data_IF_976441260991
#
_entry.id   IF_976441260991
#
_cell.length_a   1.000
_cell.length_b   1.000
_cell.length_c   1.000
_cell.angle_alpha   90.00
_cell.angle_beta   90.00
_cell.angle_gamma   90.00
#
_symmetry.space_group_name_H-M   'P 1'
#
loop_
_entity.id
_entity.type
_entity.pdbx_description
1 polymer ?
#
# COMPACT_ATOMS: atom_id res chain seq x y z
N UNK A 1 4.87 -18.43 26.74
CA UNK A 1 4.67 -19.75 25.80
C UNK A 1 3.10 -19.60 25.46
N UNK A 2 2.90 -19.16 24.77
CA UNK A 2 1.45 -18.90 24.09
C UNK A 2 0.83 -20.30 23.45
N UNK A 3 0.18 -20.61 24.03
CA UNK A 3 -0.49 -22.33 23.39
C UNK A 3 -0.83 -21.61 22.40
N UNK A 4 -0.82 -22.55 21.43
CA UNK A 4 -1.16 -23.10 20.26
C UNK A 4 -3.56 -22.92 20.78
N UNK A 5 -4.15 -22.38 20.33
CA UNK A 5 -5.35 -22.47 20.62
C UNK A 5 -5.96 -24.04 20.18
N UNK A 6 -6.88 -24.58 20.93
CA UNK A 6 -7.12 -26.16 21.09
C UNK A 6 -8.05 -26.20 19.96
N UNK A 7 -8.37 -27.17 19.24
CA UNK A 7 -9.44 -27.30 17.83
C UNK A 7 -10.58 -27.17 18.26
N UNK A 8 -11.40 -26.83 19.49
CA UNK A 8 -12.26 -26.28 19.62
C UNK A 8 -13.04 -24.97 19.44
N UNK A 9 -11.72 -24.39 20.29
CA UNK A 9 -11.60 -22.79 20.60
C UNK A 9 -11.41 -22.21 18.89
N UNK A 10 -10.74 -22.48 18.23
CA UNK A 10 -10.75 -22.40 16.24
C UNK A 10 -12.04 -22.25 15.43
N UNK A 11 -12.94 -23.38 15.84
CA UNK A 11 -14.17 -23.47 15.58
C UNK A 11 -14.72 -22.65 16.00
N UNK A 12 -15.15 -22.55 17.30
CA UNK A 12 -16.06 -21.30 18.16
C UNK A 12 -15.83 -19.70 17.29
N UNK A 13 -14.46 -19.21 17.37
CA UNK A 13 -13.67 -18.52 16.69
C UNK A 13 -13.73 -18.44 15.23
N UNK A 14 -13.78 -19.12 14.35
CA UNK A 14 -14.86 -19.26 12.88
C UNK A 14 -15.96 -18.77 12.46
N UNK A 15 -16.39 -19.05 13.86
CA UNK A 15 -18.24 -19.14 13.74
C UNK A 15 -18.30 -17.66 13.96
N UNK A 16 -17.51 -16.44 14.57
CA UNK A 16 -17.61 -15.24 14.82
C UNK A 16 -17.55 -14.36 14.06
N UNK A 17 -16.66 -14.65 12.59
CA UNK A 17 -15.77 -13.88 11.79
C UNK A 17 -17.12 -13.87 10.44
N UNK A 18 -16.94 -12.08 10.18
CA UNK A 18 -17.98 -12.12 9.34
C UNK A 18 -17.88 -12.66 7.99
N UNK A 19 -16.41 -12.98 7.70
CA UNK A 19 -16.10 -13.47 6.63
C UNK A 19 -16.38 -14.97 6.03
N UNK A 20 -16.81 -15.80 7.23
CA UNK A 20 -16.86 -17.18 7.34
C UNK A 20 -18.45 -17.48 7.55
N UNK A 21 -19.28 -16.56 7.79
CA UNK A 21 -20.60 -16.93 7.80
C UNK A 21 -20.94 -17.29 6.33
N UNK A 22 -22.21 -18.21 6.54
CA UNK A 22 -22.57 -18.67 5.80
C UNK A 22 -23.84 -17.76 4.74
N UNK A 23 -24.11 -18.22 3.76
CA UNK A 23 -25.06 -17.31 3.35
C UNK A 23 -26.55 -18.26 2.28
N UNK A 24 -26.84 -18.18 3.40
CA UNK A 24 -28.60 -19.25 3.00
C UNK A 24 -28.69 -19.45 1.30
N UNK A 25 -28.70 -18.15 1.19
CA UNK A 25 -29.42 -17.38 -0.06
C UNK A 25 -28.74 -17.55 -1.57
N UNK A 26 -27.01 -18.35 -1.63
CA UNK A 26 -26.31 -18.46 -2.55
C UNK A 26 -26.35 -20.22 -1.88
N UNK A 27 -26.75 -20.64 -1.04
CA UNK A 27 -26.50 -22.01 -1.88
C UNK A 27 -26.49 -23.13 -2.59
N UNK A 28 -28.23 -22.43 -3.34
CA UNK A 28 -27.51 -23.18 -4.85
C UNK A 28 -27.05 -22.39 -6.04
N UNK A 29 -26.18 -21.64 -5.67
CA UNK A 29 -25.61 -20.87 -6.58
C UNK A 29 -24.75 -21.68 -8.00
N UNK A 30 -24.45 -22.74 -7.80
CA UNK A 30 -23.49 -23.85 -8.44
C UNK A 30 -24.37 -24.38 -9.44
N UNK A 31 -25.93 -24.22 -9.62
CA UNK A 31 -26.69 -24.65 -10.42
C UNK A 31 -27.11 -23.37 -11.14
N UNK A 32 -26.63 -22.43 -10.60
CA UNK A 32 -27.39 -21.00 -11.78
C UNK A 32 -26.51 -20.68 -13.10
N UNK A 33 -26.60 -20.09 -14.37
CA UNK A 33 -26.09 -19.97 -15.32
C UNK A 33 -25.11 -18.66 -15.14
N UNK A 34 -24.00 -19.22 -15.49
CA UNK A 34 -22.57 -18.52 -15.59
C UNK A 34 -22.93 -16.85 -15.52
N UNK A 35 -23.41 -16.45 -16.31
CA UNK A 35 -24.06 -14.81 -16.39
C UNK A 35 -24.90 -14.55 -15.04
N UNK A 36 -25.71 -14.91 -14.81
CA UNK A 36 -26.17 -14.95 -13.49
C UNK A 36 -25.63 -14.72 -11.87
N UNK A 37 -24.25 -16.09 -11.77
CA UNK A 37 -23.28 -16.12 -11.10
C UNK A 37 -22.89 -14.85 -10.81
N UNK A 38 -22.35 -14.79 -12.41
CA UNK A 38 -21.19 -13.50 -12.40
C UNK A 38 -22.07 -11.97 -12.04
N UNK A 39 -23.36 -11.97 -12.30
CA UNK A 39 -23.80 -10.96 -12.08
C UNK A 39 -24.09 -10.87 -10.34
N UNK A 40 -24.67 -11.65 -9.59
CA UNK A 40 -24.41 -12.34 -8.24
C UNK A 40 -23.06 -11.30 -7.64
N UNK A 41 -22.00 -12.01 -8.00
CA UNK A 41 -20.37 -11.65 -7.81
C UNK A 41 -20.18 -10.51 -7.73
N UNK A 42 -20.08 -9.68 -8.97
CA UNK A 42 -20.31 -8.03 -9.25
C UNK A 42 -21.04 -7.53 -8.30
N UNK A 43 -22.41 -7.89 -7.92
CA UNK A 43 -22.98 -6.97 -6.95
C UNK A 43 -22.09 -7.28 -5.87
N UNK A 44 -22.19 -8.73 -5.43
CA UNK A 44 -21.36 -7.93 -4.13
C UNK A 44 -20.08 -7.49 -4.12
N UNK A 45 -19.23 -7.12 -4.71
CA UNK A 45 -17.87 -6.77 -5.66
C UNK A 45 -17.99 -4.81 -5.00
N UNK A 46 -19.34 -4.79 -5.69
CA UNK A 46 -19.50 -3.20 -5.64
C UNK A 46 -19.60 -2.89 -4.27
N UNK A 47 -20.35 -3.41 -3.17
CA UNK A 47 -20.40 -2.62 -2.55
C UNK A 47 -18.91 -2.62 -1.18
N UNK A 48 -17.87 -2.91 -1.96
CA UNK A 48 -16.46 -3.41 -0.78
C UNK A 48 -15.54 -1.80 -0.76
N UNK A 49 -16.05 -1.05 -1.78
CA UNK A 49 -15.85 0.43 -2.12
C UNK A 49 -16.67 1.31 -0.80
N UNK A 50 -17.65 0.85 -0.42
CA UNK A 50 -18.63 1.81 0.45
C UNK A 50 -17.78 1.36 1.76
N UNK A 51 -17.87 -0.09 2.05
CA UNK A 51 -17.17 -0.10 3.23
C UNK A 51 -15.48 0.37 3.92
N UNK A 52 -14.98 0.31 2.48
CA UNK A 52 -13.87 1.09 2.84
C UNK A 52 -14.34 2.74 2.49
N UNK A 53 -15.46 3.18 2.28
CA UNK A 53 -15.66 4.45 2.33
C UNK A 53 -15.98 5.07 4.05
N UNK A 54 -16.41 3.95 4.89
CA UNK A 54 -16.66 3.62 6.32
C UNK A 54 -15.50 4.49 7.29
N UNK A 55 -14.06 3.99 6.66
CA UNK A 55 -13.07 3.92 7.04
C UNK A 55 -11.78 5.09 6.70
N UNK A 56 -12.44 5.96 5.86
CA UNK A 56 -12.03 7.17 5.35
C UNK A 56 -11.24 8.07 6.08
N UNK A 57 -11.18 8.03 7.66
CA UNK A 57 -10.65 8.83 8.69
C UNK A 57 -9.62 8.17 9.46
N UNK A 58 -9.76 7.01 9.49
CA UNK A 58 -8.89 5.91 10.25
C UNK A 58 -7.61 5.81 9.55
N UNK A 59 -8.48 5.54 8.04
CA UNK A 59 -6.68 5.94 6.64
C UNK A 59 -5.94 6.75 6.99
N UNK A 60 -6.92 7.78 6.69
CA UNK A 60 -6.53 9.61 6.71
C UNK A 60 -4.99 9.32 7.91
N UNK A 61 -6.00 9.06 8.65
CA UNK A 61 -4.81 9.27 10.06
C UNK A 61 -3.38 8.65 10.00
N UNK A 62 -3.79 7.22 9.67
CA UNK A 62 -2.59 6.19 9.39
C UNK A 62 -1.58 6.58 8.44
N UNK A 63 -2.62 7.57 7.38
CA UNK A 63 -1.09 7.66 5.87
C UNK A 63 -1.03 8.83 6.41
N UNK A 64 -1.56 10.16 7.22
CA UNK A 64 -0.68 11.16 7.78
C UNK A 64 0.81 10.96 8.51
N UNK A 65 0.26 9.79 9.37
CA UNK A 65 1.33 8.79 10.52
C UNK A 65 2.49 8.76 9.51
N UNK A 66 2.37 7.39 8.70
CA UNK A 66 2.89 6.68 7.36
C UNK A 66 4.23 7.79 6.68
N UNK A 67 3.13 9.03 6.51
CA UNK A 67 4.34 9.73 5.30
C UNK A 67 5.42 11.02 6.31
N UNK A 68 4.73 11.19 7.77
CA UNK A 68 6.06 11.76 8.70
C UNK A 68 6.91 10.56 9.20
N UNK A 69 6.81 9.27 8.68
CA UNK A 69 7.74 8.57 9.21
C UNK A 69 8.73 8.98 8.22
N UNK A 70 8.12 8.20 6.75
CA UNK A 70 9.01 8.14 5.56
C UNK A 70 9.58 9.68 5.19
N UNK A 71 9.07 10.61 5.86
CA UNK A 71 9.79 11.78 5.40
C UNK A 71 10.74 12.23 6.07
N UNK A 72 11.14 11.34 7.38
CA UNK A 72 12.18 11.31 8.55
C UNK A 72 13.11 10.38 7.71
N UNK A 73 12.74 9.30 6.59
CA UNK A 73 14.01 8.39 5.88
C UNK A 73 13.41 7.16 6.47
N UNK A 74 12.18 6.93 7.28
CA UNK A 74 11.80 5.67 7.31
C UNK A 74 11.07 4.92 6.43
N UNK A 75 11.15 3.47 6.37
CA UNK A 75 10.69 2.74 5.21
C UNK A 75 8.56 2.06 5.69
N UNK A 76 8.18 2.39 4.94
CA UNK A 76 6.88 1.55 4.65
C UNK A 76 6.88 -0.01 4.39
N UNK A 77 6.34 -1.21 5.81
CA UNK A 77 6.67 -2.55 5.76
C UNK A 77 5.34 -2.90 5.52
N UNK A 78 4.87 -4.14 4.81
CA UNK A 78 3.93 -4.84 4.50
C UNK A 78 4.40 -6.04 5.16
N UNK A 79 3.27 -6.48 5.96
CA UNK A 79 3.49 -7.82 6.66
C UNK A 79 2.21 -8.48 6.64
N UNK A 80 2.01 -9.97 6.09
CA UNK A 80 0.71 -10.60 6.03
C UNK A 80 1.18 -12.04 5.16
N UNK A 81 0.09 -12.86 5.50
CA UNK A 81 0.04 -14.10 4.56
C UNK A 81 -0.78 -14.40 3.80
N UNK A 82 -0.68 -15.24 2.64
CA UNK A 82 -1.40 -15.75 1.67
C UNK A 82 -2.25 -14.69 0.82
N UNK A 83 -3.22 -14.60 0.44
CA UNK A 83 -3.59 -12.77 -0.13
C UNK A 83 -3.17 -11.70 0.37
N UNK A 84 -3.46 -11.72 1.54
CA UNK A 84 -2.96 -10.15 1.91
C UNK A 84 -1.27 -9.97 2.15
N UNK A 85 -0.92 -10.87 1.90
CA UNK A 85 1.08 -10.98 1.60
C UNK A 85 1.12 -10.34 0.02
N UNK A 86 0.27 -11.22 -0.57
CA UNK A 86 0.72 -11.21 -1.83
C UNK A 86 0.24 -9.76 -2.35
N UNK A 87 -0.77 -8.83 -1.83
CA UNK A 87 -1.17 -7.77 -1.98
C UNK A 87 -0.46 -6.84 -1.75
N UNK A 88 0.31 -6.93 -0.45
CA UNK A 88 1.49 -5.84 0.02
C UNK A 88 3.04 -6.11 -0.72
N UNK A 89 2.84 -7.17 -1.31
CA UNK A 89 4.55 -7.44 -2.27
C UNK A 89 3.92 -7.10 -3.67
N UNK A 90 2.51 -7.06 -3.75
CA UNK A 90 2.04 -6.43 -4.98
C UNK A 90 2.45 -4.84 -5.26
N UNK A 91 1.69 -4.22 -4.01
CA UNK A 91 1.71 -3.08 -3.89
C UNK A 91 2.99 -1.94 -3.75
N UNK A 92 3.97 -2.86 -2.73
CA UNK A 92 5.24 -2.57 -2.61
C UNK A 92 5.49 -2.36 -3.85
N UNK A 93 5.82 -3.34 -5.17
CA UNK A 93 6.94 -3.41 -5.87
C UNK A 93 6.10 -2.49 -7.06
N UNK A 94 4.94 -1.99 -7.21
CA UNK A 94 4.44 -1.00 -7.97
C UNK A 94 5.14 0.53 -7.54
N UNK A 95 5.76 0.61 -6.02
CA UNK A 95 5.77 1.61 -6.06
C UNK A 95 7.54 2.31 -6.60
N UNK A 96 8.24 1.60 -7.19
CA UNK A 96 9.15 2.20 -7.90
C UNK A 96 8.90 2.64 -9.23
N UNK A 97 8.30 1.99 -10.24
CA UNK A 97 8.14 2.56 -11.34
C UNK A 97 7.45 3.64 -11.53
N UNK A 98 6.22 3.98 -10.54
CA UNK A 98 5.58 4.76 -10.29
C UNK A 98 5.99 5.86 -9.95
N UNK A 99 6.89 5.99 -8.43
CA UNK A 99 7.11 7.01 -7.74
C UNK A 99 8.92 7.24 -8.35
N UNK A 100 9.41 6.30 -8.45
CA UNK A 100 10.96 6.73 -7.87
C UNK A 100 11.75 6.46 -7.05
N UNK A 101 10.88 5.23 -6.71
CA UNK A 101 11.55 4.96 -5.44
C UNK A 101 12.61 4.40 -5.03
N UNK A 102 13.29 4.35 -4.07
CA UNK A 102 14.21 3.08 -3.76
C UNK A 102 13.16 1.66 -3.34
N UNK A 103 13.66 1.01 -3.98
CA UNK A 103 12.77 -0.60 -3.62
C UNK A 103 12.77 -1.02 -2.08
N UNK A 104 14.16 -0.43 -1.46
CA UNK A 104 14.03 -0.69 -0.12
C UNK A 104 12.92 0.16 1.11
N UNK A 105 12.23 1.09 0.28
CA UNK A 105 11.67 2.46 0.93
C UNK A 105 10.34 1.71 1.28
N UNK A 106 9.60 0.71 0.23
CA UNK A 106 8.07 0.05 0.24
C UNK A 106 8.60 -1.35 0.17
N UNK A 107 8.06 -2.13 1.26
CA UNK A 107 8.50 -3.46 1.55
C UNK A 107 7.41 -3.93 1.36
N UNK A 108 7.66 -5.60 0.67
CA UNK A 108 6.20 -6.33 0.81
C UNK A 108 6.92 -7.52 1.60
N UNK A 109 6.44 -8.15 2.62
CA UNK A 109 6.74 -9.63 3.28
C UNK A 109 5.45 -10.65 3.85
N UNK A 110 5.58 -11.71 3.08
CA UNK A 110 5.01 -12.63 3.11
C UNK A 110 5.05 -13.82 3.63
N UNK A 111 4.40 -14.45 4.45
CA UNK A 111 5.06 -15.35 5.48
C UNK A 111 5.25 -16.23 4.67
N UNK A 112 6.32 -17.46 4.56
CA UNK A 112 6.86 -18.10 3.98
C UNK A 112 7.84 -18.04 2.67
N UNK A 113 8.06 -16.73 2.83
CA UNK A 113 9.31 -16.00 1.90
C UNK A 113 8.89 -15.74 0.53
N UNK A 114 9.46 -15.82 -0.53
CA UNK A 114 9.31 -15.50 -2.00
C UNK A 114 8.63 -15.93 -2.51
N UNK A 115 8.82 -17.85 -1.94
CA UNK A 115 8.07 -18.72 -2.86
C UNK A 115 6.88 -19.04 -2.69
N UNK A 116 6.55 -17.96 -1.74
CA UNK A 116 4.79 -17.98 -0.55
C UNK A 116 3.58 -17.13 -1.97
N UNK A 117 4.43 -15.47 -2.84
CA UNK A 117 3.94 -15.28 -3.70
C UNK A 117 3.10 -16.29 -4.82
N UNK A 118 3.82 -17.44 -5.21
CA UNK A 118 3.42 -18.16 -6.46
C UNK A 118 2.74 -19.63 -5.75
N UNK A 119 3.17 -20.02 -4.70
CA UNK A 119 2.44 -20.98 -3.85
C UNK A 119 2.32 -20.86 -2.66
N UNK A 120 1.27 -21.50 -2.24
CA UNK A 120 1.25 -21.97 -0.94
C UNK A 120 2.09 -22.57 0.10
N UNK A 121 2.93 -22.11 1.22
CA UNK A 121 3.42 -22.43 1.91
C UNK A 121 2.68 -22.97 3.60
N UNK A 122 2.39 -23.97 3.42
CA UNK A 122 1.45 -24.22 4.92
C UNK A 122 2.08 -23.84 6.04
N UNK A 123 1.69 -23.67 7.21
CA UNK A 123 1.82 -23.75 8.60
C UNK A 123 2.93 -21.87 8.67
N UNK A 124 3.05 -21.55 7.51
CA UNK A 124 4.06 -19.96 7.58
C UNK A 124 3.00 -19.06 8.56
N UNK A 125 1.80 -19.00 7.94
CA UNK A 125 0.82 -17.87 8.32
C UNK A 125 0.59 -18.16 10.07
N UNK A 126 0.85 -19.37 10.52
CA UNK A 126 0.87 -19.76 11.61
C UNK A 126 1.98 -19.48 12.93
N UNK A 127 2.96 -19.02 12.18
CA UNK A 127 4.23 -18.69 13.40
C UNK A 127 4.44 -17.23 13.38
N UNK A 128 4.12 -16.51 14.61
CA UNK A 128 4.52 -14.83 14.82
C UNK A 128 6.07 -15.22 14.96
N UNK A 129 6.87 -16.22 15.66
CA UNK A 129 8.36 -16.32 15.09
C UNK A 129 9.08 -15.48 13.58
N UNK A 130 8.45 -16.06 12.53
CA UNK A 130 8.78 -16.25 11.24
C UNK A 130 8.62 -14.77 11.07
N UNK A 131 7.80 -14.32 11.59
CA UNK A 131 6.83 -12.71 11.40
C UNK A 131 8.60 -11.61 12.03
N UNK A 132 8.90 -12.11 13.44
CA UNK A 132 9.61 -11.40 14.03
C UNK A 132 11.15 -11.60 13.28
N UNK A 133 11.07 -12.99 12.55
CA UNK A 133 12.84 -12.72 12.06
C UNK A 133 12.67 -12.44 10.91
N UNK A 134 12.28 -12.36 9.41
CA UNK A 134 11.51 -11.41 8.49
C UNK A 134 11.60 -9.97 8.93
N UNK A 135 11.14 -9.56 10.02
CA UNK A 135 11.33 -8.46 10.53
C UNK A 135 12.59 -7.84 11.25
N UNK A 136 13.03 -8.70 11.81
CA UNK A 136 14.48 -8.40 12.37
C UNK A 136 15.86 -8.48 11.46
N UNK A 137 15.96 -9.34 10.12
CA UNK A 137 16.38 -8.79 9.32
C UNK A 137 16.05 -7.54 8.49
N UNK A 138 15.15 -6.85 8.55
CA UNK A 138 15.04 -5.76 8.00
C UNK A 138 15.82 -4.31 8.93
N UNK A 139 16.28 -5.02 10.02
CA UNK A 139 16.94 -3.79 11.20
C UNK A 139 15.96 -2.79 11.09
N UNK A 140 14.56 -2.84 11.91
CA UNK A 140 13.31 -2.13 12.13
C UNK A 140 14.35 -0.68 12.73
N UNK A 141 13.46 0.82 12.82
CA UNK A 141 14.08 1.54 13.56
C UNK A 141 12.60 2.40 13.66
N UNK A 142 12.80 3.36 14.81
CA UNK A 142 11.25 3.99 14.81
C UNK A 142 10.47 4.47 14.11
N UNK A 143 11.63 5.20 13.05
CA UNK A 143 11.10 5.89 11.46
C UNK A 143 10.53 5.22 10.60
N UNK A 144 10.57 3.60 11.09
CA UNK A 144 9.47 2.49 10.26
C UNK A 144 8.35 2.58 10.82
N UNK A 145 7.47 1.88 9.56
CA UNK A 145 5.64 1.54 9.16
C UNK A 145 5.49 0.31 9.41
N UNK A 146 5.50 -0.31 10.02
CA UNK A 146 4.94 -1.78 9.51
C UNK A 146 2.92 -1.62 9.77
N UNK A 147 2.64 -2.09 8.20
CA UNK A 147 1.75 -2.76 8.57
C UNK A 147 0.87 -3.98 8.29
N UNK A 148 0.58 -4.44 9.32
CA UNK A 148 0.35 -5.65 9.74
C UNK A 148 -1.46 -6.17 8.72
N UNK A 149 -1.48 -7.20 7.51
CA UNK A 149 -2.44 -7.49 6.71
C UNK A 149 -3.07 -8.47 6.87
N UNK A 150 -4.47 -8.80 7.43
CA UNK A 150 -5.17 -9.86 7.37
C UNK A 150 -6.68 -9.71 7.53
N UNK A 151 -7.41 -10.69 6.59
CA UNK A 151 -8.97 -10.81 6.46
C UNK A 151 -9.27 -10.98 7.71
N UNK A 152 -9.05 -12.10 8.48
CA UNK A 152 -9.73 -12.29 9.99
C UNK A 152 -9.31 -11.63 10.93
N UNK A 153 -8.21 -10.47 10.05
CA UNK A 153 -7.59 -10.12 11.83
C UNK A 153 -6.72 -10.60 12.63
N UNK A 154 -6.95 -12.26 12.69
CA UNK A 154 -6.29 -12.69 13.48
C UNK A 154 -4.72 -13.52 13.28
N UNK A 155 -4.88 -13.49 12.02
CA UNK A 155 -3.17 -14.23 11.27
C UNK A 155 -1.97 -14.30 12.70
N UNK A 156 -1.32 -15.38 12.82
CA UNK A 156 -0.13 -14.87 14.48
C UNK A 156 1.22 -14.32 13.31
N UNK A 157 0.81 -14.42 12.13
CA UNK A 157 2.56 -14.01 11.36
C UNK A 157 2.22 -12.24 11.52
N UNK A 158 1.21 -11.77 11.01
CA UNK A 158 0.54 -10.19 10.73
C UNK A 158 0.40 -9.57 12.04
N UNK A 159 -0.29 -10.58 13.34
CA UNK A 159 -0.27 -9.60 14.54
C UNK A 159 1.49 -9.80 15.40
N UNK A 160 2.23 -10.72 15.03
CA UNK A 160 3.52 -10.82 15.34
C UNK A 160 3.95 -9.99 14.94
N UNK A 161 4.21 -9.29 13.84
CA UNK A 161 4.53 -8.47 12.64
C UNK A 161 4.50 -7.43 13.36
N UNK A 162 3.26 -6.85 13.68
CA UNK A 162 2.45 -5.57 14.73
C UNK A 162 3.29 -5.77 15.71
N UNK A 163 3.18 -6.60 16.55
CA UNK A 163 3.76 -6.69 18.17
C UNK A 163 5.23 -6.44 18.12
N UNK A 164 6.04 -6.87 17.09
CA UNK A 164 7.52 -7.07 17.10
C UNK A 164 7.82 -5.37 16.66
N UNK A 165 7.44 -4.68 15.57
CA UNK A 165 7.45 -3.58 15.51
C UNK A 165 7.38 -2.46 16.38
N UNK A 166 6.60 -2.12 17.05
CA UNK A 166 5.49 -1.67 18.35
C UNK A 166 6.50 -1.73 19.46
N UNK A 167 7.37 -3.06 19.77
CA UNK A 167 8.25 -3.37 20.49
C UNK A 167 9.38 -2.15 20.31
N UNK A 168 9.66 -2.21 19.09
CA UNK A 168 10.63 -1.33 18.61
C UNK A 168 10.86 -0.05 18.61
N UNK A 169 9.32 0.62 18.67
CA UNK A 169 8.70 2.15 18.55
C UNK A 169 8.60 2.18 16.75
N UNK A 170 8.50 1.53 16.16
CA UNK A 170 8.14 1.70 14.96
C UNK A 170 6.53 2.02 15.06
N UNK A 171 6.10 2.97 14.31
CA UNK A 171 4.64 2.84 14.04
C UNK A 171 3.69 1.38 12.89
N UNK A 172 2.73 1.21 13.82
CA UNK A 172 1.91 0.55 13.71
C UNK A 172 0.61 0.46 12.99
N UNK A 173 0.48 -0.07 11.83
CA UNK A 173 -0.73 -0.35 10.98
C UNK A 173 -1.67 -1.52 11.34
N UNK A 174 -3.01 -2.36 11.51
CA UNK A 174 -3.47 -3.11 11.27
C UNK A 174 -4.34 -3.27 10.71
N UNK A 175 -4.45 -3.62 9.27
CA UNK A 175 -5.86 -3.42 8.14
C UNK A 175 -6.76 -5.01 8.36
N UNK A 176 -7.66 -5.46 8.89
CA UNK A 176 -8.37 -6.19 8.96
C UNK A 176 -10.02 -6.02 8.60
N UNK A 177 -10.83 -7.26 7.64
CA UNK A 177 -11.87 -6.98 7.32
C UNK A 177 -12.65 -7.99 8.11
N UNK A 178 -12.74 -8.17 9.51
CA UNK A 178 -13.49 -8.19 10.44
C UNK A 178 -13.36 -7.37 11.68
N UNK A 179 -14.41 -7.08 12.70
CA UNK A 179 -14.39 -6.26 13.77
C UNK A 179 -14.20 -6.98 14.99
N UNK A 180 -13.56 -5.88 15.96
CA UNK A 180 -12.54 -6.19 17.06
C UNK A 180 -11.64 -6.95 16.70
N UNK A 181 -11.16 -7.05 15.43
CA UNK A 181 -9.90 -8.06 15.35
C UNK A 181 -8.83 -7.84 16.54
N UNK A 182 -8.06 -8.83 16.73
CA UNK A 182 -6.46 -8.65 17.48
C UNK A 182 -5.63 -8.15 17.01
N UNK A 183 -5.75 -8.26 15.77
CA UNK A 183 -4.34 -7.02 14.61
C UNK A 183 -4.79 -5.91 14.59
N UNK A 184 -5.84 -5.20 14.98
CA UNK A 184 -6.16 -3.83 15.10
C UNK A 184 -5.58 -3.37 16.15
N UNK A 185 -6.35 -4.23 17.52
CA UNK A 185 -6.03 -3.67 19.00
C UNK A 185 -4.59 -3.85 18.84
N UNK A 186 -3.95 -4.66 18.01
CA UNK A 186 -2.67 -5.06 18.76
C UNK A 186 -1.83 -3.15 18.09
N UNK A 187 -2.37 -2.85 17.15
CA UNK A 187 -1.69 -1.76 16.26
C UNK A 187 -1.97 -0.58 17.29
N UNK A 188 -1.10 0.46 16.78
CA UNK A 188 -1.32 1.93 16.73
C UNK A 188 -2.78 2.84 16.17
N UNK A 189 -2.67 2.27 14.89
CA UNK A 189 -3.68 2.62 14.32
C UNK A 189 -4.37 1.18 13.42
N UNK A 190 -5.78 1.05 13.81
CA UNK A 190 -6.47 -0.02 13.22
C UNK A 190 -7.47 -0.08 12.38
N UNK A 191 -7.49 -0.27 11.74
CA UNK A 191 -8.54 -0.21 9.84
C UNK A 191 -8.97 -1.03 10.15
N UNK A 192 -10.63 -1.62 10.37
CA UNK A 192 -11.20 -2.99 10.23
C UNK A 192 -12.06 -2.76 8.88
N UNK A 193 -12.10 -2.92 7.92
CA UNK A 193 -12.92 -2.58 6.62
C UNK A 193 -14.35 -4.18 6.49
N UNK A 194 -15.44 -3.61 7.07
CA UNK A 194 -16.27 -4.89 7.44
C UNK A 194 -16.74 -4.76 6.17
N UNK A 195 -16.00 -6.11 5.18
CA UNK A 195 -17.15 -6.33 3.84
C UNK A 195 -18.10 -7.67 4.12
N UNK A 196 -18.50 -8.28 5.40
CA UNK A 196 -19.78 -9.04 5.53
C UNK A 196 -18.96 -10.10 4.83
N UNK A 197 -20.22 -11.44 4.65
CA UNK A 197 -19.74 -12.43 4.30
C UNK A 197 -19.49 -12.67 2.97
N UNK A 198 -18.42 -13.21 2.28
CA UNK A 198 -17.73 -13.61 1.00
C UNK A 198 -18.67 -14.25 0.62
N UNK A 199 -18.77 -14.19 -0.84
CA UNK A 199 -19.38 -15.31 -1.65
C UNK A 199 -19.40 -16.49 -2.00
N UNK A 200 -18.09 -17.06 -1.70
CA UNK A 200 -17.86 -18.25 -1.45
C UNK A 200 -17.08 -18.36 0.03
N UNK A 201 -17.97 -19.00 1.32
CA UNK A 201 -18.18 -18.98 2.34
C UNK A 201 -16.53 -19.22 2.79
N UNK A 202 -15.88 -17.87 3.50
CA UNK A 202 -14.44 -18.04 3.92
C UNK A 202 -12.92 -17.91 3.09
N UNK A 203 -13.40 -17.38 1.50
CA UNK A 203 -12.93 -17.23 0.35
C UNK A 203 -12.29 -16.06 0.60
N UNK A 204 -11.38 -14.97 1.55
CA UNK A 204 -11.33 -13.88 2.29
C UNK A 204 -10.27 -13.45 0.28
N UNK A 205 -9.96 -14.39 -0.21
CA UNK A 205 -9.42 -13.27 -1.44
C UNK A 205 -10.14 -12.86 -2.07
N UNK A 206 -11.58 -12.28 -2.16
CA UNK A 206 -12.80 -12.14 -2.73
C UNK A 206 -13.07 -10.66 -2.34
N UNK A 207 -14.03 -9.95 -1.34
CA UNK A 207 -14.68 -8.95 -0.96
C UNK A 207 -13.00 -8.33 0.08
N UNK A 208 -12.70 -9.11 0.82
CA UNK A 208 -11.70 -9.12 1.61
C UNK A 208 -10.34 -8.78 0.95
N UNK A 209 -10.01 -8.97 -0.12
CA UNK A 209 -8.90 -9.04 -0.61
C UNK A 209 -8.90 -8.01 -1.19
N UNK A 210 -10.32 -7.30 -1.81
CA UNK A 210 -10.74 -5.84 -2.67
C UNK A 210 -10.23 -5.38 -2.10
N UNK A 211 -10.92 -5.19 -0.37
CA UNK A 211 -10.95 -3.89 0.15
C UNK A 211 -9.54 -3.90 0.92
N UNK A 212 -8.53 -4.87 0.89
CA UNK A 212 -7.21 -4.74 1.30
C UNK A 212 -6.53 -4.48 0.05
N UNK A 213 -6.85 -4.67 -1.17
CA UNK A 213 -5.52 -3.85 -2.23
C UNK A 213 -6.31 -2.04 -2.26
N UNK A 214 -8.03 -1.87 -1.54
CA UNK A 214 -7.99 -0.49 -1.89
C UNK A 214 -7.06 -0.16 -1.20
N UNK A 215 -7.41 -0.66 0.13
CA UNK A 215 -6.37 0.67 1.34
C UNK A 215 -5.36 0.49 1.46
N UNK A 216 -4.05 -0.66 0.83
CA UNK A 216 -3.40 -0.02 0.73
C UNK A 216 -2.74 0.69 -0.10
N UNK A 217 -3.13 0.86 -1.53
CA UNK A 217 -3.26 1.67 -2.37
C UNK A 217 -3.55 3.27 -2.02
N UNK A 218 -4.40 2.78 -1.28
CA UNK A 218 -4.63 4.36 -0.61
C UNK A 218 -3.32 4.96 0.14
N UNK A 219 -2.49 4.13 1.08
CA UNK A 219 -1.86 4.22 2.22
C UNK A 219 -0.57 4.49 1.24
N UNK A 220 -0.03 4.19 -0.06
CA UNK A 220 1.35 3.96 -0.36
C UNK A 220 1.02 5.45 -1.34
N UNK A 221 -0.43 5.41 -2.34
CA UNK A 221 -0.42 6.84 -2.95
C UNK A 221 -0.24 8.14 -2.47
N UNK A 222 -1.26 7.78 -1.57
CA UNK A 222 -1.61 9.17 -0.75
C UNK A 222 -0.08 9.44 0.14
N UNK A 223 0.70 8.75 0.31
CA UNK A 223 1.70 8.61 1.55
C UNK A 223 2.35 9.30 -0.12
N UNK A 224 2.99 9.12 -1.03
CA UNK A 224 3.64 9.47 -2.34
C UNK A 224 3.27 10.60 -2.73
N UNK A 225 2.14 11.12 -2.52
CA UNK A 225 1.61 12.54 -2.78
C UNK A 225 1.79 13.59 -1.78
N UNK A 226 1.90 12.60 -0.70
CA UNK A 226 2.59 13.82 0.56
C UNK A 226 3.84 14.10 0.65
N UNK A 227 4.60 13.01 -0.02
CA UNK A 227 6.16 13.34 0.22
C UNK A 227 6.37 13.91 -1.33
N UNK A 228 5.51 14.38 -2.03
CA UNK A 228 5.87 15.30 -2.89
C UNK A 228 6.46 14.83 -4.14
N UNK A 229 5.85 13.59 -4.27
CA UNK A 229 6.29 12.70 -5.59
C UNK A 229 5.06 12.65 -6.67
N UNK A 230 4.36 13.55 -6.61
CA UNK A 230 3.38 14.25 -7.47
C UNK A 230 3.19 15.70 -7.61
N UNK A 231 2.28 16.15 -9.08
CA UNK A 231 2.37 17.24 -9.10
C UNK A 231 0.87 18.06 -9.32
N UNK A 232 0.10 17.80 -8.67
CA UNK A 232 -1.46 17.89 -8.90
C UNK A 232 -1.72 15.59 -9.07
N UNK A 233 -2.38 15.51 -10.16
CA UNK A 233 -2.56 13.95 -10.21
C UNK A 233 -1.73 13.48 -11.46
N UNK A 234 0.06 14.28 -11.20
CA UNK A 234 0.52 13.66 -12.39
C UNK A 234 2.04 13.02 -12.03
N UNK A 235 2.39 12.17 -12.55
CA UNK A 235 3.56 11.40 -11.45
C UNK A 235 5.30 12.09 -11.91
N UNK A 236 5.62 12.99 -11.02
CA UNK A 236 6.74 13.84 -11.61
C UNK A 236 7.95 13.08 -11.82
N UNK A 237 8.04 12.17 -10.37
CA UNK A 237 8.95 11.58 -10.18
C UNK A 237 9.87 10.41 -10.54
N UNK A 238 9.14 10.16 -11.92
CA UNK A 238 9.34 9.05 -12.76
C UNK A 238 10.34 9.23 -13.85
N UNK A 239 11.45 7.97 -13.16
CA UNK A 239 12.14 6.79 -14.09
C UNK A 239 12.19 6.56 -15.74
N UNK A 240 12.89 7.35 -15.93
CA UNK A 240 12.80 7.39 -17.98
C UNK A 240 13.35 6.52 -18.57
N UNK A 241 13.61 4.93 -17.83
CA UNK A 241 14.22 3.38 -18.31
C UNK A 241 13.88 3.39 -19.37
N UNK A 242 12.88 3.11 -19.97
CA UNK A 242 12.71 2.90 -21.26
C UNK A 242 11.54 3.80 -22.32
N UNK A 243 11.41 3.79 -23.46
CA UNK A 243 11.15 4.51 -24.60
C UNK A 243 9.90 5.05 -24.09
N UNK A 244 8.33 4.31 -23.58
CA UNK A 244 7.49 4.43 -23.03
C UNK A 244 7.40 5.38 -22.16
N UNK A 245 8.73 5.37 -21.19
CA UNK A 245 8.59 5.82 -20.10
C UNK A 245 9.20 7.55 -20.24
N UNK A 246 9.92 7.57 -21.51
CA UNK A 246 10.46 9.01 -21.71
C UNK A 246 10.03 9.70 -22.10
N UNK A 247 8.71 8.61 -23.62
CA UNK A 247 7.42 9.92 -24.06
C UNK A 247 6.53 10.27 -23.14
N UNK A 248 5.99 9.95 -21.80
CA UNK A 248 5.36 9.91 -20.78
C UNK A 248 6.27 11.32 -20.13
N UNK A 249 7.33 11.07 -19.71
CA UNK A 249 8.10 12.26 -19.41
C UNK A 249 8.27 13.71 -20.10
N UNK A 250 8.62 13.59 -21.13
CA UNK A 250 8.05 14.18 -22.10
C UNK A 250 7.00 15.21 -22.32
N UNK A 251 5.90 14.07 -22.35
CA UNK A 251 3.95 14.49 -22.58
C UNK A 251 3.99 15.36 -20.67
N UNK A 252 3.94 15.04 -19.71
CA UNK A 252 4.00 15.12 -18.76
C UNK A 252 4.96 16.71 -18.34
N UNK A 253 6.40 16.93 -18.71
CA UNK A 253 6.62 18.26 -18.65
C UNK A 253 5.93 19.19 -19.96
N UNK A 254 5.87 19.02 -21.12
CA UNK A 254 5.17 19.83 -21.69
C UNK A 254 3.02 19.81 -20.97
N UNK A 255 2.83 19.00 -20.47
CA UNK A 255 1.26 19.45 -20.28
C UNK A 255 1.38 20.13 -18.81
N UNK A 256 2.52 20.50 -18.06
CA UNK A 256 2.73 21.56 -16.71
C UNK A 256 3.01 22.58 -17.35
N UNK A 257 4.01 23.10 -18.50
CA UNK A 257 4.53 23.98 -18.66
C UNK A 257 3.92 24.60 -19.74
N UNK A 258 3.21 24.30 -20.66
CA UNK A 258 3.04 24.25 -21.78
C UNK A 258 4.08 25.15 -22.88
N UNK A 259 4.84 24.29 -22.57
CA UNK A 259 6.39 24.44 -23.61
C UNK A 259 6.23 23.47 -24.73
N UNK A 260 6.85 23.98 -26.03
CA UNK A 260 6.55 23.62 -27.39
C UNK A 260 8.07 22.33 -26.87
N UNK A 261 7.95 21.22 -28.05
CA UNK A 261 8.25 20.25 -27.86
C UNK A 261 10.32 20.13 -27.88
N UNK A 262 10.67 21.03 -28.71
CA UNK A 262 11.98 21.86 -28.72
C UNK A 262 12.46 22.06 -27.39
N UNK A 263 11.76 22.67 -27.00
CA UNK A 263 12.20 23.52 -25.58
C UNK A 263 11.96 22.41 -24.40
N UNK A 264 10.74 21.44 -24.29
CA UNK A 264 10.69 20.31 -23.59
C UNK A 264 11.80 19.17 -23.85
N UNK A 265 12.64 18.97 -24.99
CA UNK A 265 13.84 18.33 -24.85
C UNK A 265 14.72 18.32 -24.47
N UNK A 266 14.97 20.04 -24.76
CA UNK A 266 16.12 20.73 -24.39
C UNK A 266 16.08 20.44 -22.51
N UNK A 267 15.47 21.16 -22.06
CA UNK A 267 14.69 21.03 -20.65
C UNK A 267 15.31 19.92 -20.28
N UNK A 268 14.98 18.94 -20.66
CA UNK A 268 14.99 17.37 -20.21
C UNK A 268 16.20 16.81 -20.47
N UNK A 269 16.85 17.41 -21.43
CA UNK A 269 18.28 16.58 -21.69
C UNK A 269 19.03 17.70 -20.65
N UNK A 270 18.79 18.66 -20.54
CA UNK A 270 19.82 19.47 -19.70
C UNK A 270 19.42 18.89 -18.36
N UNK A 271 18.47 18.28 -18.05
CA UNK A 271 18.38 17.82 -16.43
C UNK A 271 18.75 16.55 -16.41
N UNK A 272 19.19 15.70 -16.90
CA UNK A 272 19.46 14.21 -16.95
C UNK A 272 17.91 13.21 -17.01
N UNK A 273 17.28 13.78 -17.99
CA UNK A 273 16.05 13.09 -17.54
C UNK A 273 14.98 13.47 -16.34
N UNK A 274 15.32 13.97 -15.67
CA UNK A 274 14.79 14.56 -14.47
C UNK A 274 13.82 15.51 -14.31
N UNK A 275 12.21 14.98 -14.76
CA UNK A 275 11.18 16.19 -14.86
C UNK A 275 10.74 17.01 -13.81
N UNK A 276 10.90 16.85 -12.57
CA UNK A 276 10.97 17.49 -11.86
C UNK A 276 11.53 19.39 -12.24
N UNK A 277 12.87 18.70 -12.15
CA UNK A 277 13.89 19.75 -12.60
C UNK A 277 13.68 20.66 -13.97
N UNK A 278 13.03 19.19 -15.07
CA UNK A 278 12.69 20.10 -16.17
C UNK A 278 11.27 21.01 -16.17
N UNK A 279 10.92 20.86 -15.43
CA UNK A 279 9.62 21.82 -14.96
C UNK A 279 9.70 23.34 -14.63
N UNK A 280 10.47 22.88 -13.40
CA UNK A 280 11.38 24.38 -13.30
C UNK A 280 12.33 25.22 -14.07
N UNK A 281 13.17 24.42 -14.85
CA UNK A 281 14.00 25.49 -15.60
C UNK A 281 13.37 26.40 -16.46
N UNK A 282 11.97 25.09 -17.15
CA UNK A 282 11.21 25.94 -18.19
C UNK A 282 9.70 27.31 -17.84
N UNK A 283 9.44 26.82 -16.19
CA UNK A 283 8.39 27.41 -15.25
C UNK A 283 9.38 28.78 -14.52
N UNK A 284 10.18 28.67 -14.29
CA UNK A 284 10.75 29.46 -13.51
C UNK A 284 12.02 30.28 -13.92
N UNK A 285 12.23 29.76 -15.42
CA UNK A 285 13.43 30.17 -15.84
C UNK A 285 14.99 30.20 -15.47
N UNK A 286 15.33 29.23 -14.60
CA UNK A 286 16.47 29.02 -13.99
C UNK A 286 17.30 27.92 -14.71
N UNK A 287 18.67 27.98 -14.34
CA UNK A 287 19.51 26.46 -14.95
C UNK A 287 19.61 24.93 -14.04
N UNK A 288 19.70 24.53 -14.75
CA UNK A 288 19.78 22.86 -14.43
C UNK A 288 20.26 22.42 -12.51
N UNK A 289 21.46 23.14 -12.51
CA UNK A 289 21.75 23.12 -11.16
C UNK A 289 21.32 23.81 -9.90
N UNK A 290 20.82 25.18 -10.29
CA UNK A 290 19.58 26.06 -9.54
C UNK A 290 18.13 25.32 -9.22
N UNK A 291 17.94 24.65 -10.85
CA UNK A 291 16.64 23.56 -10.19
C UNK A 291 17.19 22.54 -9.32
N UNK A 292 17.87 21.93 -9.16
CA UNK A 292 18.36 20.51 -8.50
C UNK A 292 18.28 21.20 -7.23
N UNK A 293 19.18 22.90 -6.71
CA UNK A 293 19.36 23.05 -5.40
C UNK A 293 17.74 23.31 -4.76
N UNK A 294 16.84 24.28 -5.54
CA UNK A 294 15.73 24.66 -5.47
C UNK A 294 14.51 23.52 -4.94
N UNK A 295 14.60 22.38 -5.81
CA UNK A 295 13.95 21.35 -5.17
C UNK A 295 14.49 20.38 -3.69
N UNK A 296 16.03 20.10 -3.70
CA UNK A 296 16.62 19.67 -2.47
C UNK A 296 16.64 20.60 -1.64
N UNK A 297 16.27 21.87 -1.62
CA UNK A 297 15.82 23.18 -0.47
C UNK A 297 14.48 23.17 -0.01
N UNK A 298 13.24 22.61 -1.13
CA UNK A 298 11.88 22.44 -1.13
C UNK A 298 11.42 20.97 -0.60
N UNK A 299 12.62 19.64 -0.32
CA UNK A 299 12.56 18.62 0.73
C UNK A 299 11.98 17.57 -0.89
N UNK A 300 11.76 17.81 -2.33
CA UNK A 300 11.47 17.22 -3.55
C UNK A 300 10.21 17.39 -3.51
N UNK A 301 9.16 18.91 -3.13
CA UNK A 301 7.88 19.08 -3.42
C UNK A 301 8.39 20.39 -4.39
N UNK A 302 7.69 20.06 -5.67
CA UNK A 302 7.37 20.92 -7.10
C UNK A 302 7.14 22.28 -6.24
N UNK A 303 6.01 21.97 -6.09
CA UNK A 303 4.92 23.33 -5.71
C UNK A 303 6.33 24.32 -4.80
N UNK A 304 6.57 23.98 -3.47
CA UNK A 304 6.93 24.83 -3.05
C UNK A 304 8.27 25.35 -3.73
N UNK A 305 8.90 24.44 -4.33
CA UNK A 305 10.42 24.77 -4.92
C UNK A 305 10.32 25.95 -5.90
N UNK A 306 8.66 25.54 -6.65
CA UNK A 306 8.50 26.95 -7.83
C UNK A 306 8.05 28.57 -7.29
N UNK A 307 7.34 28.29 -5.74
CA UNK A 307 7.18 29.50 -5.25
C UNK A 307 8.38 30.13 -4.65
N UNK A 308 9.64 29.06 -4.52
CA UNK A 308 10.66 29.56 -3.77
C UNK A 308 11.77 30.38 -5.20
N UNK A 309 11.30 30.02 -6.00
CA UNK A 309 12.25 30.81 -7.65
C UNK A 309 11.30 32.07 -8.11
N UNK A 310 10.15 32.09 -7.39
CA UNK A 310 9.65 33.45 -7.70
C UNK A 310 9.37 34.78 -6.68
N UNK A 311 10.26 34.10 -5.41
CA UNK A 311 10.96 35.16 -4.46
C UNK A 311 12.23 35.65 -4.90
#
# INVERSE_FOLDING_TARGET
MTQSPRPRDLRAELETLTTEAFRPELADVDRLPTLDIARLMNGEDATVAGAVAERLPEIAAAVDAVADRMARGGRLVYAGAGTAGRLGVLDASECPPTFNTDPARVVGLIAGGPDAVVASVEGAEDSPELAESDLAALALTADDTVVGVSASGRTPYAVGAVAYARARGALTVGLACNPGSALAAAAEHGIEVVVGPEFLTGSTRLKAGTAQKLVLNMISTITMIRLGKTYGNLMVDVRASNAKLRARSHRIVAQVTGAGDDDVRRALSATDGEVKQAILVLLAGVDAPTAARLLRDARGHLRAALARAGD
#
